data_IF_518749142545
#
_entry.id   IF_518749142545
#
_cell.length_a   1.000
_cell.length_b   1.000
_cell.length_c   1.000
_cell.angle_alpha   90.00
_cell.angle_beta   90.00
_cell.angle_gamma   90.00
#
_symmetry.space_group_name_H-M   'P 1'
#
loop_
_entity.id
_entity.type
_entity.pdbx_description
1 polymer ?
#
# COMPACT_ATOMS: atom_id res chain seq x y z
N UNK A 1 -16.12 21.85 -33.40
CA UNK A 1 -17.01 20.80 -32.67
C UNK A 1 -17.50 19.57 -33.52
N UNK A 2 -18.26 18.94 -32.50
CA UNK A 2 -18.56 17.20 -32.81
C UNK A 2 -17.36 16.64 -33.21
N UNK A 3 -17.13 15.26 -32.48
CA UNK A 3 -18.28 14.80 -31.71
C UNK A 3 -18.27 13.19 -30.70
N UNK A 4 -18.27 13.73 -29.05
CA UNK A 4 -18.11 13.00 -27.99
C UNK A 4 -19.38 11.71 -28.30
N UNK A 5 -19.64 11.39 -29.08
CA UNK A 5 -20.83 10.44 -29.49
C UNK A 5 -20.88 9.52 -29.72
N UNK A 6 -19.63 8.42 -30.22
CA UNK A 6 -19.68 7.56 -30.66
C UNK A 6 -18.26 6.66 -29.38
N UNK A 7 -18.09 6.42 -28.49
CA UNK A 7 -17.57 5.67 -27.71
C UNK A 7 -18.76 5.13 -26.46
N UNK A 8 -19.84 5.24 -26.41
CA UNK A 8 -20.93 4.72 -25.60
C UNK A 8 -21.48 3.36 -25.92
N UNK A 9 -21.11 3.23 -26.71
CA UNK A 9 -21.58 1.42 -27.73
C UNK A 9 -20.89 0.81 -27.18
N UNK A 10 -19.53 0.51 -26.92
CA UNK A 10 -18.41 -0.61 -27.09
C UNK A 10 -18.86 -0.97 -25.21
N UNK A 11 -19.60 -0.48 -24.53
CA UNK A 11 -19.59 -1.29 -23.19
C UNK A 11 -20.61 -2.01 -22.65
N UNK A 12 -21.88 -1.96 -23.39
CA UNK A 12 -22.67 -2.66 -23.04
C UNK A 12 -22.63 -4.04 -23.63
N UNK A 13 -22.21 -4.48 -24.79
CA UNK A 13 -22.09 -5.70 -25.43
C UNK A 13 -21.55 -6.78 -24.62
N UNK A 14 -20.58 -6.14 -23.72
CA UNK A 14 -19.72 -7.35 -23.08
C UNK A 14 -20.27 -7.86 -22.06
N UNK A 15 -21.32 -7.06 -21.51
CA UNK A 15 -22.22 -6.97 -20.10
C UNK A 15 -23.22 -7.98 -20.25
N UNK A 16 -23.30 -7.82 -21.63
CA UNK A 16 -24.55 -8.85 -21.91
C UNK A 16 -24.59 -10.21 -22.48
N UNK A 17 -23.09 -10.32 -22.78
CA UNK A 17 -22.45 -12.15 -22.97
C UNK A 17 -22.18 -12.63 -21.92
N UNK A 18 -21.90 -12.17 -20.61
CA UNK A 18 -21.64 -12.98 -19.49
C UNK A 18 -22.44 -13.45 -18.79
N UNK A 19 -24.13 -12.83 -19.12
CA UNK A 19 -25.32 -13.67 -18.39
C UNK A 19 -26.02 -14.48 -18.84
N UNK A 20 -25.48 -15.20 -20.05
CA UNK A 20 -25.85 -16.39 -20.74
C UNK A 20 -25.55 -17.64 -20.20
N UNK A 21 -25.24 -18.23 -19.17
CA UNK A 21 -24.84 -19.74 -18.79
C UNK A 21 -25.87 -20.07 -17.63
N UNK A 22 -27.55 -20.56 -17.81
CA UNK A 22 -27.85 -21.45 -17.24
C UNK A 22 -28.15 -22.65 -18.14
N UNK A 23 -28.41 -23.51 -17.62
CA UNK A 23 -29.23 -24.66 -17.66
C UNK A 23 -28.55 -26.16 -18.87
N UNK A 24 -28.49 -26.78 -17.80
CA UNK A 24 -29.07 -28.22 -18.25
C UNK A 24 -28.33 -29.32 -17.37
N UNK A 25 -28.66 -30.17 -16.23
CA UNK A 25 -28.52 -31.55 -16.31
C UNK A 25 -28.90 -32.23 -15.03
N UNK A 26 -29.90 -32.02 -14.50
CA UNK A 26 -30.55 -33.41 -13.56
C UNK A 26 -29.67 -34.54 -13.73
N UNK A 27 -29.27 -35.82 -12.59
CA UNK A 27 -29.28 -37.00 -12.40
C UNK A 27 -29.18 -37.08 -10.96
N UNK A 28 -29.68 -38.58 -10.69
CA UNK A 28 -30.48 -38.31 -9.01
C UNK A 28 -29.03 -39.31 -8.70
N UNK A 29 -29.07 -39.40 -7.13
CA UNK A 29 -28.93 -40.15 -6.01
C UNK A 29 -28.09 -39.14 -5.25
N UNK A 30 -28.16 -39.31 -3.33
CA UNK A 30 -28.52 -40.65 -2.82
C UNK A 30 -28.01 -41.07 -1.81
N UNK A 31 -28.49 -40.29 -0.42
CA UNK A 31 -28.59 -41.39 0.38
C UNK A 31 -27.71 -40.55 1.45
N UNK A 32 -27.92 -40.24 2.55
CA UNK A 32 -27.05 -40.27 4.02
C UNK A 32 -26.39 -38.77 4.87
N UNK A 33 -27.69 -38.39 5.79
CA UNK A 33 -27.20 -38.20 6.83
C UNK A 33 -25.28 -37.88 7.48
N UNK A 34 -25.83 -36.43 8.03
CA UNK A 34 -24.54 -35.90 8.71
C UNK A 34 -23.63 -36.91 9.85
N UNK A 35 -22.64 -36.36 10.14
CA UNK A 35 -22.66 -35.74 11.52
C UNK A 35 -21.86 -34.49 11.28
N UNK A 36 -21.83 -33.00 12.00
CA UNK A 36 -20.76 -31.89 12.47
C UNK A 36 -19.08 -32.52 13.21
N UNK A 37 -18.56 -32.02 13.35
CA UNK A 37 -17.47 -32.00 13.91
C UNK A 37 -16.40 -30.84 13.78
N UNK A 38 -16.63 -29.23 14.43
CA UNK A 38 -15.75 -27.85 14.71
C UNK A 38 -14.20 -28.57 15.20
N UNK A 39 -13.59 -28.37 14.44
CA UNK A 39 -12.28 -27.91 14.71
C UNK A 39 -11.27 -26.43 15.02
N UNK A 40 -11.71 -25.99 15.77
CA UNK A 40 -11.29 -24.84 16.53
C UNK A 40 -9.69 -24.76 16.67
N UNK A 41 -9.18 -24.29 16.15
CA UNK A 41 -7.54 -23.95 16.70
C UNK A 41 -7.30 -22.56 16.77
N UNK A 42 -6.75 -22.37 18.12
CA UNK A 42 -7.00 -21.29 18.61
C UNK A 42 -5.87 -20.61 18.43
N UNK A 43 -5.32 -19.43 17.97
CA UNK A 43 -4.21 -18.28 17.95
C UNK A 43 -3.81 -17.97 19.08
N UNK A 44 -2.21 -18.53 19.03
CA UNK A 44 -1.15 -17.73 20.07
C UNK A 44 -0.80 -16.84 19.98
N UNK A 45 -1.87 -15.47 20.17
CA UNK A 45 -1.43 -13.92 20.16
C UNK A 45 -0.48 -13.70 21.63
N UNK A 46 1.09 -13.72 21.21
CA UNK A 46 1.89 -13.01 22.53
C UNK A 46 1.26 -11.80 22.29
N UNK A 47 0.86 -11.15 23.09
CA UNK A 47 0.87 -9.52 22.95
C UNK A 47 1.91 -9.27 24.24
N UNK A 48 3.02 -8.63 23.33
CA UNK A 48 4.23 -7.90 24.56
C UNK A 48 3.29 -6.86 24.61
N UNK A 49 3.76 -6.42 25.92
CA UNK A 49 3.34 -5.00 26.14
C UNK A 49 4.53 -4.39 26.00
N UNK A 50 4.03 -2.35 25.59
CA UNK A 50 4.79 -2.07 25.28
C UNK A 50 5.96 -1.08 26.51
N UNK A 51 7.09 -1.39 26.50
CA UNK A 51 8.07 -0.36 27.44
C UNK A 51 7.62 1.00 27.70
N UNK A 52 7.13 1.65 28.57
CA UNK A 52 7.07 2.87 28.69
C UNK A 52 8.56 3.73 28.23
N UNK A 53 8.76 4.72 26.90
CA UNK A 53 9.65 5.47 27.16
C UNK A 53 10.27 5.96 25.69
N UNK A 54 9.28 4.91 24.82
CA UNK A 54 9.34 5.61 23.44
C UNK A 54 8.68 7.10 23.08
N UNK A 55 9.39 8.16 22.63
CA UNK A 55 8.09 9.04 21.73
C UNK A 55 7.58 8.54 20.89
N UNK A 56 5.93 8.57 20.59
CA UNK A 56 5.77 8.10 19.75
C UNK A 56 5.47 8.49 18.17
N UNK A 57 6.16 7.12 17.80
CA UNK A 57 6.33 7.19 16.35
C UNK A 57 5.33 7.83 15.68
N UNK A 58 4.96 8.94 15.00
CA UNK A 58 4.07 9.56 13.98
C UNK A 58 3.85 8.65 13.01
N UNK A 59 2.58 8.27 13.01
CA UNK A 59 1.94 7.67 11.96
C UNK A 59 1.58 6.29 12.21
N UNK A 60 2.24 6.01 13.56
CA UNK A 60 2.06 4.67 13.88
C UNK A 60 0.57 4.29 14.39
N UNK A 61 -0.42 5.56 14.52
CA UNK A 61 -1.30 5.24 15.00
C UNK A 61 -2.40 4.82 13.81
N UNK A 62 -2.10 4.79 12.26
CA UNK A 62 -2.44 4.31 10.99
C UNK A 62 -2.84 2.90 10.78
N UNK A 63 -2.51 1.89 12.04
CA UNK A 63 -2.96 0.53 11.99
C UNK A 63 -1.75 0.13 11.06
N UNK A 64 -1.34 0.62 10.08
CA UNK A 64 0.09 0.34 9.07
C UNK A 64 1.32 -0.83 10.08
N UNK A 65 1.99 -1.53 9.57
CA UNK A 65 3.15 -1.99 10.16
C UNK A 65 4.08 -1.09 10.50
N UNK A 66 4.72 -0.91 11.57
CA UNK A 66 5.75 -0.31 11.60
C UNK A 66 7.09 -1.21 11.57
N UNK A 67 8.12 -0.36 11.15
CA UNK A 67 9.61 -0.93 10.81
C UNK A 67 10.58 0.20 11.62
N UNK A 68 11.65 0.09 11.51
CA UNK A 68 12.69 0.55 11.88
C UNK A 68 13.66 1.51 10.33
N UNK A 69 13.81 2.11 10.60
CA UNK A 69 14.81 2.66 9.01
C UNK A 69 15.82 1.51 8.88
N UNK A 70 16.69 1.26 9.86
CA UNK A 70 17.58 0.36 9.59
C UNK A 70 17.57 -0.92 9.18
N UNK A 71 16.13 -1.57 9.54
CA UNK A 71 15.66 -2.45 8.72
C UNK A 71 15.29 -2.35 7.20
N UNK A 72 15.35 -1.32 6.92
CA UNK A 72 15.18 -1.15 5.09
C UNK A 72 16.13 -1.59 4.52
N UNK A 73 15.83 -1.75 3.15
CA UNK A 73 17.13 -1.68 2.19
C UNK A 73 18.28 0.06 2.56
N UNK A 74 19.62 -0.18 2.81
CA UNK A 74 20.47 1.26 2.87
C UNK A 74 20.27 2.28 2.28
N UNK A 75 19.41 2.35 1.14
CA UNK A 75 19.01 3.22 0.30
C UNK A 75 17.97 4.03 0.63
N UNK A 76 17.13 3.60 1.56
CA UNK A 76 15.84 3.90 2.33
C UNK A 76 16.88 5.43 3.76
N UNK A 77 17.69 4.55 4.25
CA UNK A 77 18.43 5.96 5.30
C UNK A 77 19.20 6.73 4.30
N UNK A 78 19.94 6.31 3.03
CA UNK A 78 20.59 7.81 2.59
C UNK A 78 19.24 8.55 2.13
N UNK A 79 18.43 8.24 1.52
CA UNK A 79 17.36 9.26 0.58
C UNK A 79 16.73 10.10 2.17
N UNK A 80 16.55 9.27 3.42
CA UNK A 80 16.07 10.08 4.47
C UNK A 80 17.37 11.14 4.56
N UNK A 81 18.21 10.97 5.10
CA UNK A 81 18.91 12.27 4.73
C UNK A 81 19.18 12.96 4.16
N UNK A 82 18.60 12.85 2.89
CA UNK A 82 18.53 13.97 1.59
C UNK A 82 17.80 14.82 1.99
N UNK A 83 16.38 13.81 2.60
CA UNK A 83 14.95 14.79 2.83
C UNK A 83 15.55 15.68 4.17
N UNK A 84 16.03 15.06 5.19
CA UNK A 84 16.57 15.66 6.42
C UNK A 84 17.34 17.22 6.02
N UNK A 85 18.18 17.07 4.79
CA UNK A 85 19.18 17.98 4.20
C UNK A 85 17.87 19.27 2.99
N UNK A 86 17.39 18.57 2.89
CA UNK A 86 16.28 19.42 1.68
C UNK A 86 16.96 19.35 0.36
N UNK A 87 17.67 18.34 -0.16
CA UNK A 87 18.63 17.80 -0.99
C UNK A 87 20.22 18.28 -1.90
N UNK A 88 20.87 18.15 -2.83
CA UNK A 88 19.80 17.83 -3.50
C UNK A 88 19.10 16.23 -3.87
N UNK A 89 18.32 16.49 -4.58
CA UNK A 89 17.50 15.48 -5.09
C UNK A 89 17.66 14.57 -6.34
N UNK A 90 18.03 12.94 -6.22
CA UNK A 90 18.90 12.48 -7.50
C UNK A 90 17.81 12.33 -8.61
N UNK A 91 16.22 12.34 -8.93
CA UNK A 91 15.08 12.85 -9.47
C UNK A 91 14.78 14.12 -9.11
N UNK A 92 14.94 14.88 -9.65
CA UNK A 92 14.62 16.90 -8.91
C UNK A 92 13.23 16.86 -9.70
N UNK A 93 12.84 16.13 -11.02
CA UNK A 93 11.30 15.91 -11.31
C UNK A 93 10.27 14.88 -10.73
N UNK A 94 10.74 14.52 -9.64
CA UNK A 94 9.67 13.33 -9.07
C UNK A 94 10.10 13.65 -7.64
N UNK A 95 11.36 13.77 -6.96
CA UNK A 95 11.73 13.92 -5.46
C UNK A 95 10.97 15.03 -4.91
N UNK A 96 10.13 15.26 -3.83
CA UNK A 96 9.62 16.43 -3.33
C UNK A 96 8.28 16.47 -4.02
N UNK A 97 7.64 16.19 -5.07
CA UNK A 97 6.84 15.96 -5.51
C UNK A 97 5.82 15.77 -4.60
N UNK A 98 4.57 16.10 -4.44
CA UNK A 98 2.88 15.53 -3.71
C UNK A 98 2.41 14.32 -4.15
N UNK A 99 2.34 13.40 -3.38
CA UNK A 99 1.94 12.20 -2.92
C UNK A 99 0.28 12.21 -2.78
N UNK A 100 -0.76 12.18 -3.98
CA UNK A 100 -2.03 12.08 -3.96
C UNK A 100 -2.61 11.01 -3.21
N UNK A 101 -2.26 10.11 -2.62
CA UNK A 101 -2.66 9.33 -1.91
C UNK A 101 -4.10 9.01 -2.15
N UNK A 102 -4.59 8.56 -3.82
CA UNK A 102 -5.71 7.82 -4.56
C UNK A 102 -6.23 6.60 -4.19
N UNK A 103 -5.78 6.04 -3.82
CA UNK A 103 -5.95 5.01 -3.43
C UNK A 103 -6.20 4.67 -1.46
N UNK A 104 -6.21 5.61 -0.97
CA UNK A 104 -6.50 5.78 0.47
C UNK A 104 -5.35 4.80 1.25
N UNK A 105 -4.87 4.65 1.08
CA UNK A 105 -3.73 3.63 1.93
C UNK A 105 -2.88 3.87 2.89
N UNK A 106 -2.61 5.36 2.76
CA UNK A 106 -2.25 6.00 3.83
C UNK A 106 -3.43 6.90 4.44
N UNK A 107 -3.47 7.22 5.98
CA UNK A 107 -4.61 7.88 6.37
C UNK A 107 -5.15 9.33 5.61
N UNK A 108 -6.44 9.58 5.78
CA UNK A 108 -7.26 10.60 4.55
C UNK A 108 -6.46 11.71 5.24
N UNK A 109 -5.90 12.53 4.48
CA UNK A 109 -5.59 14.16 4.53
C UNK A 109 -5.54 15.18 3.09
N UNK A 110 -5.92 16.09 3.61
CA UNK A 110 -5.55 17.24 2.52
C UNK A 110 -4.70 17.11 1.37
N UNK A 111 -4.83 17.62 0.33
CA UNK A 111 -4.18 17.12 -0.83
C UNK A 111 -2.94 18.42 -0.68
N UNK A 112 -1.59 18.01 -1.03
CA UNK A 112 -0.17 18.69 -0.83
C UNK A 112 0.03 18.18 0.83
N UNK A 113 -0.53 17.19 1.83
CA UNK A 113 0.31 16.85 3.00
C UNK A 113 1.05 15.69 2.34
N UNK A 114 1.49 14.70 1.49
CA UNK A 114 2.41 13.65 1.33
C UNK A 114 2.94 14.34 0.54
N UNK A 115 4.12 13.62 0.90
CA UNK A 115 5.35 14.26 -0.14
C UNK A 115 6.04 12.72 -0.73
N UNK A 116 6.74 12.66 -2.07
CA UNK A 116 7.52 11.27 -2.24
C UNK A 116 9.02 11.27 -2.73
N UNK A 117 9.90 9.97 -2.44
CA UNK A 117 10.69 10.30 -2.22
C UNK A 117 11.11 9.09 -3.02
N UNK A 118 12.09 8.82 -4.21
CA UNK A 118 12.87 8.10 -5.00
C UNK A 118 14.03 7.04 -3.90
N UNK A 119 13.50 6.23 -3.14
CA UNK A 119 14.52 5.06 -3.00
C UNK A 119 15.42 4.36 -3.92
N UNK A 120 16.73 4.53 -4.20
CA UNK A 120 17.22 3.77 -5.18
C UNK A 120 17.28 2.23 -5.34
N UNK A 121 17.02 1.65 -6.13
CA UNK A 121 17.01 0.21 -6.25
C UNK A 121 18.73 -0.11 -6.74
N UNK A 122 19.30 -0.79 -5.78
CA UNK A 122 20.63 -0.93 -6.37
C UNK A 122 20.85 -2.01 -8.36
N UNK A 123 21.51 -1.45 -9.10
CA UNK A 123 21.31 -2.07 -10.41
C UNK A 123 20.00 -2.20 -11.22
N UNK A 124 19.12 -1.24 -10.94
CA UNK A 124 18.15 -0.80 -11.76
C UNK A 124 18.17 0.33 -12.59
N UNK A 125 18.16 0.28 -13.92
CA UNK A 125 18.53 1.38 -14.78
C UNK A 125 17.47 2.46 -14.79
N UNK A 126 16.69 1.97 -14.12
CA UNK A 126 14.97 3.38 -13.72
C UNK A 126 15.44 3.63 -11.94
N UNK A 127 14.02 4.61 -11.83
CA UNK A 127 13.68 4.65 -10.44
C UNK A 127 13.59 3.35 -9.44
N UNK A 128 13.15 2.09 -10.00
CA UNK A 128 12.65 1.37 -9.46
C UNK A 128 11.21 1.50 -8.83
N UNK A 129 10.66 0.90 -8.00
CA UNK A 129 9.72 0.68 -7.33
C UNK A 129 9.37 0.94 -5.94
N UNK A 130 10.69 1.57 -5.23
CA UNK A 130 10.88 2.22 -3.80
C UNK A 130 10.87 3.27 -3.46
N UNK A 131 10.20 3.82 -2.24
CA UNK A 131 9.68 4.80 -2.19
C UNK A 131 9.81 5.31 -0.52
N UNK A 132 9.98 6.33 -0.54
CA UNK A 132 9.60 6.84 1.31
C UNK A 132 8.46 8.08 0.85
N UNK A 133 7.61 8.34 1.87
CA UNK A 133 6.92 9.18 1.67
C UNK A 133 6.94 10.09 3.00
N UNK A 134 6.85 11.23 3.14
CA UNK A 134 6.43 12.27 4.00
C UNK A 134 5.52 12.81 4.65
N UNK A 135 4.55 12.81 5.58
CA UNK A 135 4.04 14.01 6.16
C UNK A 135 4.03 14.82 6.70
N UNK A 136 3.19 16.19 7.05
CA UNK A 136 3.67 17.14 7.11
C UNK A 136 3.78 17.28 8.96
N UNK A 137 3.09 16.13 9.72
CA UNK A 137 3.37 15.83 10.73
C UNK A 137 4.79 15.08 11.34
N UNK A 138 5.63 14.84 10.28
CA UNK A 138 6.65 14.27 10.46
C UNK A 138 6.68 12.66 10.43
N UNK A 139 5.67 12.39 9.67
CA UNK A 139 5.66 11.09 9.81
C UNK A 139 6.43 10.19 8.06
N UNK A 140 6.89 9.14 8.53
CA UNK A 140 7.86 8.52 7.59
C UNK A 140 6.87 7.35 7.13
N UNK A 141 6.74 7.31 6.15
CA UNK A 141 6.26 6.21 5.19
C UNK A 141 7.23 4.97 4.01
N UNK A 142 7.39 3.99 4.17
CA UNK A 142 7.91 3.05 3.21
C UNK A 142 6.98 2.40 2.51
N UNK A 143 7.22 2.09 0.75
CA UNK A 143 6.91 1.44 -0.07
C UNK A 143 7.85 0.52 -0.51
N UNK A 144 7.86 -0.33 -0.68
CA UNK A 144 8.75 -1.45 -1.66
C UNK A 144 8.60 -2.03 -3.23
N UNK A 145 6.90 -1.54 -3.13
CA UNK A 145 6.17 -2.15 -4.24
C UNK A 145 5.22 -1.17 -5.14
N UNK A 146 5.82 0.02 -5.09
CA UNK A 146 5.31 1.12 -5.82
C UNK A 146 3.87 1.57 -5.41
N UNK A 147 3.98 1.69 -4.17
CA UNK A 147 2.42 2.23 -3.24
C UNK A 147 1.42 1.22 -3.17
N UNK A 148 1.99 -0.09 -3.52
CA UNK A 148 1.00 -0.95 -3.06
C UNK A 148 0.81 -1.43 -1.67
N UNK A 149 1.54 -1.42 -1.12
CA UNK A 149 1.34 -1.62 0.13
C UNK A 149 2.76 -0.65 1.39
N UNK A 150 2.44 -0.29 2.21
CA UNK A 150 3.51 0.64 3.27
C UNK A 150 3.49 0.37 4.81
N UNK A 151 4.32 0.91 5.20
CA UNK A 151 4.89 0.61 6.81
C UNK A 151 5.44 2.03 7.24
N UNK A 152 4.90 1.82 8.15
CA UNK A 152 4.99 3.71 9.44
C UNK A 152 6.73 2.80 9.75
N UNK A 153 7.44 4.29 9.24
CA UNK A 153 9.24 4.14 10.00
C UNK A 153 9.50 4.74 10.67
N UNK A 154 9.84 4.40 11.86
CA UNK A 154 10.34 4.92 12.48
C UNK A 154 12.08 5.50 12.31
N UNK A 155 12.47 6.77 12.00
CA UNK A 155 13.61 7.18 11.35
C UNK A 155 14.68 7.04 12.73
N UNK A 156 14.46 7.19 13.92
CA UNK A 156 15.35 7.30 14.97
C UNK A 156 16.06 5.44 15.10
N UNK A 157 15.63 4.54 14.27
CA UNK A 157 15.98 3.28 14.87
C UNK A 157 16.32 2.28 13.61
#
# INVERSE_FOLDING_TARGET
>A
MFNRRRITAALIGLLVLVLGGWLVKDAVGGGSTSPSTSSSSTAGSSSSAPAKGSAAVPGADSGLPLKALSTLPSQAADTWQLIEKGGPFPYPRNDGVVFENREKRLPGKKSGYYHEYTVKTPGSPDRGARRLITGQAHELYYTGDHYSSFVVVDPAR
#
